data_IF_042683550661
#
_entry.id   IF_042683550661
#
_cell.length_a   1.000
_cell.length_b   1.000
_cell.length_c   1.000
_cell.angle_alpha   90.00
_cell.angle_beta   90.00
_cell.angle_gamma   90.00
#
_symmetry.space_group_name_H-M   'P 1'
#
loop_
_entity.id
_entity.type
_entity.pdbx_description
1 polymer ?
#
# COMPACT_ATOMS: atom_id res chain seq x y z
N UNK A 1 -2.71 15.13 -25.25
CA UNK A 1 -3.84 14.51 -24.71
C UNK A 1 -3.60 14.72 -23.20
N UNK A 2 -4.44 15.09 -22.02
CA UNK A 2 -4.45 15.70 -20.90
C UNK A 2 -5.27 14.47 -19.98
N UNK A 3 -5.21 13.84 -18.81
CA UNK A 3 -6.46 13.26 -18.58
C UNK A 3 -6.95 13.97 -17.12
N UNK A 4 -7.95 13.40 -16.78
CA UNK A 4 -8.33 13.77 -15.51
C UNK A 4 -8.33 12.62 -14.16
N UNK A 5 -7.45 11.79 -14.78
CA UNK A 5 -7.29 10.80 -13.44
C UNK A 5 -6.56 9.34 -14.44
N UNK A 6 -5.37 9.56 -13.66
CA UNK A 6 -4.03 8.29 -13.63
C UNK A 6 -3.81 7.54 -12.57
N UNK A 7 -3.30 6.31 -13.29
CA UNK A 7 -3.85 5.37 -12.19
C UNK A 7 -2.15 4.75 -12.49
N UNK A 8 -2.11 4.04 -11.09
CA UNK A 8 -0.68 3.43 -11.11
C UNK A 8 -1.05 2.54 -9.73
N UNK A 9 -1.62 1.51 -10.40
CA UNK A 9 -1.26 0.06 -9.46
C UNK A 9 -0.01 -0.95 -9.52
N UNK A 10 0.90 -1.34 -8.73
CA UNK A 10 2.20 -1.92 -8.42
C UNK A 10 3.47 -1.84 -9.64
N UNK A 11 3.20 -0.46 -10.07
CA UNK A 11 4.52 -0.35 -10.57
C UNK A 11 5.83 0.92 -10.26
N UNK A 12 5.25 1.44 -9.20
CA UNK A 12 6.18 2.42 -8.89
C UNK A 12 7.53 1.90 -8.21
N UNK A 13 7.23 0.81 -7.52
CA UNK A 13 7.95 -0.55 -7.19
C UNK A 13 9.18 -1.33 -8.08
N UNK A 14 8.64 -1.32 -9.08
CA UNK A 14 9.99 -2.08 -10.26
C UNK A 14 10.68 -0.82 -11.22
N UNK A 15 10.38 0.74 -10.88
CA UNK A 15 10.82 1.27 -11.82
C UNK A 15 12.41 1.65 -11.57
N UNK A 16 13.30 2.28 -12.20
CA UNK A 16 14.78 2.42 -12.13
C UNK A 16 14.78 3.98 -11.09
N UNK A 17 13.67 4.44 -11.53
CA UNK A 17 13.87 6.07 -11.70
C UNK A 17 12.20 6.19 -11.16
N UNK A 18 11.76 6.29 -10.23
CA UNK A 18 10.13 7.05 -9.85
C UNK A 18 10.09 8.37 -9.53
N UNK A 19 10.73 9.40 -9.45
CA UNK A 19 10.94 10.76 -10.17
C UNK A 19 10.76 11.04 -11.23
N UNK A 20 11.12 9.99 -12.20
CA UNK A 20 11.40 10.34 -13.48
C UNK A 20 10.00 10.07 -14.21
N UNK A 21 9.71 9.17 -13.82
CA UNK A 21 8.03 8.19 -14.09
C UNK A 21 6.91 9.55 -13.23
N UNK A 22 7.13 10.06 -12.58
CA UNK A 22 6.20 10.93 -11.62
C UNK A 22 6.26 11.83 -12.81
N UNK A 23 7.47 12.64 -13.13
CA UNK A 23 7.77 13.89 -14.00
C UNK A 23 7.07 13.55 -14.82
N UNK A 24 7.61 12.44 -15.87
CA UNK A 24 6.69 12.05 -16.99
C UNK A 24 5.35 11.89 -17.22
N UNK A 25 4.22 11.69 -16.00
CA UNK A 25 3.15 11.75 -16.07
C UNK A 25 2.70 13.26 -15.29
N UNK A 26 3.46 13.61 -14.49
CA UNK A 26 2.88 15.25 -14.54
C UNK A 26 2.20 15.75 -15.58
N UNK A 27 2.73 16.31 -16.98
CA UNK A 27 2.04 17.07 -17.91
C UNK A 27 0.80 16.29 -18.80
N UNK A 28 0.83 15.27 -18.16
CA UNK A 28 -0.95 14.51 -18.88
C UNK A 28 -1.46 14.60 -18.32
N UNK A 29 -1.55 14.81 -17.12
CA UNK A 29 -2.75 15.51 -15.53
C UNK A 29 -3.10 17.00 -16.09
N UNK A 30 -4.64 17.00 -16.11
CA UNK A 30 -5.32 18.08 -16.48
C UNK A 30 -4.73 19.00 -15.03
N UNK A 31 -5.12 20.03 -15.01
CA UNK A 31 -4.90 20.90 -13.59
C UNK A 31 -6.50 20.63 -13.13
N UNK A 32 -6.14 20.17 -11.87
CA UNK A 32 -7.14 19.75 -10.91
C UNK A 32 -7.05 18.13 -11.03
N UNK A 33 -6.90 17.37 -12.13
CA UNK A 33 -6.43 15.83 -12.40
C UNK A 33 -6.13 15.60 -11.23
N UNK A 34 -6.16 14.20 -10.78
CA UNK A 34 -6.45 13.08 -10.01
C UNK A 34 -5.05 11.93 -10.45
N UNK A 35 -4.17 11.73 -9.38
CA UNK A 35 -2.79 10.59 -9.93
C UNK A 35 -3.73 9.92 -8.61
N UNK A 36 -3.93 8.35 -9.11
CA UNK A 36 -3.75 7.70 -8.01
C UNK A 36 -2.87 6.38 -7.97
N UNK A 37 -1.93 6.49 -7.00
CA UNK A 37 -0.53 5.49 -7.00
C UNK A 37 -1.21 4.37 -5.58
N UNK A 38 -0.90 2.68 -5.61
CA UNK A 38 -0.95 1.59 -5.35
C UNK A 38 0.20 1.10 -4.80
N UNK A 39 1.24 0.77 -3.86
CA UNK A 39 2.42 0.05 -4.37
C UNK A 39 2.51 -0.46 -2.70
N UNK A 40 3.33 -1.79 -2.76
CA UNK A 40 3.78 -2.17 -1.21
C UNK A 40 3.97 -0.91 -0.23
N UNK A 41 3.35 -1.84 1.54
CA UNK A 41 3.56 -0.79 2.16
C UNK A 41 4.56 -1.40 2.87
N UNK A 42 5.70 -1.35 2.47
CA UNK A 42 7.27 -1.58 3.14
C UNK A 42 8.00 -1.51 4.03
N UNK A 43 8.34 -1.72 4.88
CA UNK A 43 8.96 -1.47 6.33
C UNK A 43 8.00 -0.87 7.13
N UNK A 44 7.12 -0.93 6.79
CA UNK A 44 5.70 -0.74 7.80
C UNK A 44 5.83 -0.76 9.23
N UNK A 45 5.12 -0.25 10.22
CA UNK A 45 5.07 -0.20 11.43
C UNK A 45 5.11 -1.41 11.98
N UNK A 46 4.46 -2.93 11.47
CA UNK A 46 3.83 -3.85 11.70
C UNK A 46 5.03 -4.70 11.25
N UNK A 47 5.37 -4.72 10.47
CA UNK A 47 6.51 -5.68 9.76
C UNK A 47 7.42 -5.32 10.69
N UNK A 48 7.79 -4.11 11.11
CA UNK A 48 9.29 -4.00 11.95
C UNK A 48 9.04 -4.79 12.98
N UNK A 49 7.82 -4.36 13.89
CA UNK A 49 7.15 -5.14 15.16
C UNK A 49 7.54 -6.37 14.94
N UNK A 50 6.87 -7.14 14.05
CA UNK A 50 6.83 -8.51 13.93
C UNK A 50 8.81 -8.78 13.74
N UNK A 51 9.45 -8.07 13.04
CA UNK A 51 10.65 -9.04 13.60
C UNK A 51 11.53 -8.57 14.36
N UNK A 52 10.64 -7.61 15.26
CA UNK A 52 11.47 -7.10 16.72
C UNK A 52 10.90 -8.36 17.28
N UNK A 53 9.73 -8.41 17.53
CA UNK A 53 9.41 -9.54 18.01
C UNK A 53 9.77 -10.74 17.90
N UNK A 54 10.11 -11.46 16.84
CA UNK A 54 10.94 -12.49 16.46
C UNK A 54 9.65 -13.19 16.05
N UNK A 55 8.69 -12.97 15.49
CA UNK A 55 6.98 -13.39 15.07
C UNK A 55 8.28 -13.67 13.37
N UNK A 56 8.34 -13.23 12.62
CA UNK A 56 9.60 -13.36 11.65
C UNK A 56 10.76 -13.38 11.92
N UNK A 57 11.81 -14.33 10.72
CA UNK A 57 12.93 -13.74 10.65
C UNK A 57 13.69 -13.03 10.11
N UNK A 58 12.90 -12.81 9.30
CA UNK A 58 13.61 -12.32 8.16
C UNK A 58 12.81 -11.16 7.44
N UNK A 59 12.75 -10.16 6.69
CA UNK A 59 12.18 -9.15 5.85
C UNK A 59 11.48 -9.50 4.34
N UNK A 60 10.43 -10.37 4.99
CA UNK A 60 9.33 -11.55 3.73
C UNK A 60 8.98 -10.19 2.87
N UNK A 61 9.19 -9.26 3.00
CA UNK A 61 8.65 -8.39 1.92
C UNK A 61 9.78 -7.79 0.62
N UNK A 62 10.53 -8.09 1.20
CA UNK A 62 12.23 -7.96 0.14
C UNK A 62 12.27 -8.83 -0.92
N UNK A 63 11.78 -8.38 -2.55
CA UNK A 63 11.56 -8.83 -3.41
C UNK A 63 12.68 -8.78 -4.52
N UNK A 64 13.90 -8.42 -3.77
CA UNK A 64 14.68 -8.40 -5.13
C UNK A 64 14.61 -9.67 -6.08
N UNK A 65 15.19 -9.50 -7.12
CA UNK A 65 15.71 -7.66 -8.24
C UNK A 65 13.98 -7.72 -8.79
N UNK A 66 12.92 -7.77 -8.42
CA UNK A 66 11.79 -7.70 -8.80
C UNK A 66 10.97 -6.34 -8.15
N UNK A 67 11.54 -5.95 -7.03
CA UNK A 67 10.99 -4.61 -6.46
C UNK A 67 12.73 -3.79 -6.40
N UNK A 68 12.79 -3.00 -6.97
CA UNK A 68 13.46 -1.82 -7.08
C UNK A 68 13.83 -0.56 -5.54
N UNK A 69 12.77 -0.46 -5.78
CA UNK A 69 12.09 0.77 -4.74
C UNK A 69 10.98 0.19 -3.79
N UNK A 70 10.97 0.52 -2.22
CA UNK A 70 10.23 0.18 -1.31
C UNK A 70 10.10 1.64 -0.74
N UNK A 71 8.51 1.49 -0.10
CA UNK A 71 7.43 2.84 0.16
C UNK A 71 6.88 2.06 1.39
N UNK A 72 6.59 3.44 2.35
CA UNK A 72 5.69 3.50 3.52
C UNK A 72 4.84 4.32 3.00
N UNK A 73 3.83 5.33 3.59
CA UNK A 73 3.02 6.57 3.31
C UNK A 73 3.82 7.64 2.95
N UNK A 74 4.60 7.83 4.41
CA UNK A 74 6.01 9.02 4.30
C UNK A 74 6.20 9.11 2.73
N UNK A 75 7.14 8.52 2.72
CA UNK A 75 7.59 8.14 1.84
C UNK A 75 7.65 8.35 0.65
N UNK A 76 6.35 8.11 0.37
CA UNK A 76 5.13 8.25 -1.04
C UNK A 76 4.68 9.81 -0.90
N UNK A 77 4.24 9.40 0.48
CA UNK A 77 3.78 11.24 0.67
C UNK A 77 4.98 12.36 -0.37
N UNK A 78 6.04 12.06 0.61
CA UNK A 78 7.16 13.04 0.27
C UNK A 78 7.82 13.21 -1.12
N UNK A 79 7.50 12.11 -2.15
CA UNK A 79 7.81 12.32 -3.20
C UNK A 79 7.09 12.50 -4.34
N UNK A 80 5.39 12.12 -3.80
CA UNK A 80 4.47 13.42 -4.75
C UNK A 80 4.47 14.53 -4.10
N UNK A 81 4.64 14.91 -2.80
CA UNK A 81 4.81 16.38 -2.44
C UNK A 81 5.52 17.60 -3.14
N UNK A 82 7.02 16.31 -3.79
CA UNK A 82 8.11 17.79 -3.65
C UNK A 82 8.12 17.59 -5.26
N UNK A 83 7.21 16.82 -5.94
CA UNK A 83 6.91 16.74 -7.58
C UNK A 83 5.69 17.50 -7.79
N UNK A 84 5.33 18.62 -6.45
CA UNK A 84 4.05 19.44 -6.96
C UNK A 84 2.35 19.20 -6.93
N UNK A 85 2.72 17.58 -6.52
CA UNK A 85 1.44 16.52 -6.40
C UNK A 85 0.96 16.20 -5.09
N UNK A 86 0.44 16.84 -4.25
CA UNK A 86 -0.06 16.92 -2.42
C UNK A 86 -1.16 15.64 -2.66
N UNK A 87 -0.47 14.65 -1.67
CA UNK A 87 -1.46 13.86 -1.35
C UNK A 87 -2.83 14.39 -0.90
N UNK A 88 -3.63 14.00 -1.20
CA UNK A 88 -5.59 14.51 -0.49
C UNK A 88 -6.13 13.66 0.30
N UNK A 89 -5.63 12.34 -0.34
CA UNK A 89 -6.10 11.25 0.50
C UNK A 89 -5.41 9.88 0.71
N UNK A 90 -5.88 8.84 1.38
CA UNK A 90 -5.09 7.43 1.95
C UNK A 90 -5.53 6.57 2.11
N UNK A 91 -5.52 5.34 1.68
CA UNK A 91 -5.86 4.49 1.97
C UNK A 91 -5.03 2.97 2.51
N UNK A 92 -5.23 2.23 2.82
CA UNK A 92 -4.94 0.81 3.24
C UNK A 92 -5.40 -0.49 2.33
N UNK A 93 -5.00 -1.40 2.33
CA UNK A 93 -5.69 -2.97 1.85
C UNK A 93 -5.66 -3.55 3.25
N UNK A 94 -6.18 -4.43 3.37
CA UNK A 94 -6.54 -5.48 4.70
C UNK A 94 -4.89 -5.94 4.91
N UNK A 95 -4.82 -5.79 6.39
CA UNK A 95 -3.84 -6.18 6.81
C UNK A 95 -3.49 -7.57 6.95
N UNK A 96 -2.85 -8.08 6.17
CA UNK A 96 -2.91 -9.89 5.99
C UNK A 96 -1.75 -10.20 7.07
N UNK A 97 -0.65 -9.30 6.81
CA UNK A 97 0.46 -9.74 8.16
C UNK A 97 -0.04 -9.71 9.80
N UNK A 98 -1.50 -9.07 10.29
CA UNK A 98 -1.91 -9.63 11.24
C UNK A 98 -1.82 -11.32 11.27
N UNK A 99 -1.95 -11.53 10.46
CA UNK A 99 -2.27 -13.30 10.85
C UNK A 99 -0.42 -14.11 11.03
N UNK A 100 0.26 -12.86 10.92
CA UNK A 100 1.98 -13.41 11.23
C UNK A 100 1.95 -13.38 12.75
N UNK A 101 1.26 -12.53 13.42
CA UNK A 101 0.98 -12.79 14.86
C UNK A 101 0.70 -14.33 15.82
N UNK A 102 -0.01 -15.03 15.12
CA UNK A 102 0.00 -16.18 15.74
C UNK A 102 0.31 -17.68 14.44
N UNK A 103 1.32 -18.03 15.79
CA UNK A 103 1.96 -19.57 14.76
C UNK A 103 1.05 -20.03 14.27
N UNK A 104 -0.36 -20.74 14.52
CA UNK A 104 -0.91 -21.37 13.62
C UNK A 104 -1.13 -20.69 12.09
N UNK A 105 -1.18 -19.69 11.52
CA UNK A 105 -1.37 -18.44 10.87
C UNK A 105 -0.58 -18.09 10.15
N UNK A 106 1.44 -17.94 10.67
CA UNK A 106 1.85 -17.04 10.01
C UNK A 106 2.72 -18.15 8.97
N UNK A 107 2.30 -17.27 8.02
CA UNK A 107 2.52 -18.64 6.49
C UNK A 107 4.13 -17.62 6.08
N UNK A 108 4.95 -17.10 6.90
CA UNK A 108 5.98 -16.93 6.68
C UNK A 108 7.00 -18.20 7.29
N UNK A 109 6.58 -18.61 8.31
CA UNK A 109 7.36 -19.50 9.32
C UNK A 109 6.90 -20.85 8.15
N UNK A 110 5.37 -20.76 7.99
CA UNK A 110 5.36 -22.48 7.00
C UNK A 110 4.09 -21.58 6.15
N UNK A 111 4.95 -22.10 4.99
CA UNK A 111 4.31 -21.57 4.05
C UNK A 111 2.51 -22.09 3.14
N UNK A 112 2.45 -23.40 3.65
CA UNK A 112 1.41 -24.00 3.73
C UNK A 112 0.21 -23.82 4.63
N UNK A 113 0.28 -22.45 5.49
CA UNK A 113 -0.46 -21.90 5.77
C UNK A 113 -1.23 -20.49 4.77
N UNK A 114 -0.53 -20.37 3.63
CA UNK A 114 -0.61 -18.85 3.46
C UNK A 114 -1.80 -19.27 2.58
N UNK A 115 -2.47 -19.89 2.09
CA UNK A 115 -3.62 -20.56 1.31
C UNK A 115 -4.94 -20.03 2.35
N UNK A 116 -4.98 -20.95 3.57
CA UNK A 116 -5.80 -20.33 4.39
C UNK A 116 -5.77 -18.99 5.10
N UNK A 117 -4.54 -18.42 5.14
CA UNK A 117 -4.61 -17.21 5.59
C UNK A 117 -5.23 -15.89 4.58
N UNK A 118 -4.79 -16.36 3.61
CA UNK A 118 -5.70 -15.72 2.60
C UNK A 118 -6.82 -15.88 2.23
N UNK A 119 -7.63 -17.33 2.32
CA UNK A 119 -8.92 -17.19 2.39
C UNK A 119 -9.70 -16.28 3.58
N UNK A 120 -9.03 -16.24 4.34
CA UNK A 120 -9.64 -15.69 5.84
C UNK A 120 -9.59 -14.12 5.71
N UNK A 121 -8.61 -13.40 4.72
CA UNK A 121 -8.44 -12.19 4.65
C UNK A 121 -9.35 -12.05 3.37
N UNK A 122 -9.77 -12.96 2.11
CA UNK A 122 -10.66 -12.80 1.28
C UNK A 122 -12.12 -12.37 2.27
N UNK A 123 -12.38 -13.13 3.34
CA UNK A 123 -13.99 -13.41 3.84
C UNK A 123 -13.92 -12.16 4.64
N UNK A 124 -12.91 -11.65 5.15
CA UNK A 124 -12.74 -10.44 6.29
C UNK A 124 -12.88 -9.18 5.32
N UNK A 125 -12.49 -9.16 4.67
CA UNK A 125 -12.23 -7.86 3.21
C UNK A 125 -13.77 -7.72 2.79
N UNK A 126 -14.38 -9.04 2.31
CA UNK A 126 -15.16 -8.96 1.73
C UNK A 126 -16.49 -8.51 2.48
N UNK A 127 -16.38 -9.11 3.96
CA UNK A 127 -17.71 -8.78 4.77
C UNK A 127 -17.62 -7.19 5.35
N UNK A 128 -16.27 -6.36 5.26
CA UNK A 128 -15.91 -5.19 5.44
C UNK A 128 -16.68 -4.33 3.82
N UNK A 129 -16.53 -4.93 2.89
CA UNK A 129 -16.71 -4.06 1.61
C UNK A 129 -18.24 -4.37 1.23
N UNK A 130 -18.97 -5.31 1.99
CA UNK A 130 -20.56 -5.58 2.12
C UNK A 130 -20.93 -4.59 3.11
N UNK A 131 -20.52 -4.00 4.02
CA UNK A 131 -21.42 -2.59 4.64
C UNK A 131 -21.32 -2.14 3.75
N UNK A 132 -22.89 -1.21 4.28
CA UNK A 132 -23.86 -0.56 3.30
C UNK A 132 -23.34 0.92 3.97
N UNK A 133 -22.15 1.24 5.29
CA UNK A 133 -22.13 2.51 5.56
C UNK A 133 -20.30 2.42 4.84
N UNK A 134 -20.48 3.71 3.78
CA UNK A 134 -19.96 3.44 2.93
C UNK A 134 -18.81 4.56 3.36
N UNK A 135 -19.43 5.36 4.38
CA UNK A 135 -17.89 6.44 5.02
C UNK A 135 -17.59 5.70 6.46
N UNK A 136 -18.20 4.66 6.96
CA UNK A 136 -17.44 3.89 8.06
C UNK A 136 -16.55 3.23 7.21
N UNK A 137 -16.50 2.75 6.23
CA UNK A 137 -15.54 1.61 5.24
C UNK A 137 -14.47 2.59 4.90
N UNK A 138 -14.88 3.80 4.14
CA UNK A 138 -13.20 4.45 3.88
C UNK A 138 -12.82 5.32 4.75
N UNK A 139 -13.44 5.60 6.25
CA UNK A 139 -12.84 5.59 7.75
C UNK A 139 -11.41 4.32 8.10
N UNK A 140 -12.18 3.85 8.35
CA UNK A 140 -11.83 2.54 8.35
C UNK A 140 -10.12 2.03 7.51
N UNK A 141 -10.51 2.04 6.29
CA UNK A 141 -8.95 1.94 5.45
C UNK A 141 -8.11 3.09 5.47
N UNK A 142 -8.42 4.33 5.64
CA UNK A 142 -7.92 5.53 5.82
C UNK A 142 -7.19 5.27 7.49
N UNK A 143 -7.86 4.99 8.22
CA UNK A 143 -7.05 4.45 9.87
C UNK A 143 -6.23 3.47 9.61
N UNK A 144 -6.30 2.59 8.85
CA UNK A 144 -5.28 1.47 8.71
C UNK A 144 -3.98 2.29 8.43
N UNK A 145 -4.43 2.70 6.74
CA UNK A 145 -3.14 3.44 6.57
C UNK A 145 -2.40 4.64 7.47
N UNK A 146 -3.02 5.48 7.70
CA UNK A 146 -2.23 6.18 8.98
C UNK A 146 -1.61 5.75 10.24
N UNK A 147 -2.28 4.45 10.55
CA UNK A 147 -1.32 3.88 11.89
C UNK A 147 -0.38 2.56 10.89
N UNK A 148 -0.35 2.56 9.87
CA UNK A 148 0.97 2.07 9.28
C UNK A 148 0.70 0.43 8.70
N UNK A 149 -0.74 0.46 8.92
CA UNK A 149 -0.69 -0.88 8.46
C UNK A 149 -1.02 -0.86 7.10
N UNK A 150 -1.69 -2.42 6.81
CA UNK A 150 -2.03 -2.83 5.39
C UNK A 150 -0.97 -3.67 4.74
N UNK A 151 -1.35 -4.36 3.78
CA UNK A 151 0.14 -4.95 2.74
C UNK A 151 0.48 -3.97 1.59
N UNK A 152 -0.58 -3.28 1.06
CA UNK A 152 -0.42 -1.92 0.38
C UNK A 152 -1.03 -0.96 0.66
N UNK A 153 -0.45 0.47 0.07
CA UNK A 153 -1.17 1.39 0.63
C UNK A 153 -1.66 1.92 -1.75
N UNK A 154 -2.40 3.13 -1.05
CA UNK A 154 -2.80 4.05 -1.75
C UNK A 154 -2.86 5.16 -1.54
N UNK A 155 -2.55 5.67 -2.11
CA UNK A 155 -2.60 7.31 -2.50
C UNK A 155 -3.43 8.16 -3.62
N UNK A 156 -4.14 9.16 -3.43
CA UNK A 156 -4.52 10.05 -4.34
C UNK A 156 -4.12 11.75 -4.27
N UNK A 157 -3.52 12.04 -4.97
CA UNK A 157 -2.92 13.29 -5.07
C UNK A 157 -3.60 14.04 -6.17
N UNK A 158 -3.59 15.58 -6.03
CA UNK A 158 -4.01 15.97 -6.46
C UNK A 158 -3.44 17.24 -7.70
N UNK A 159 -3.28 16.93 -9.31
CA UNK A 159 -2.49 18.24 -9.64
C UNK A 159 -2.98 19.58 -9.32
N UNK A 160 -2.12 20.67 -8.59
CA UNK A 160 -3.24 22.17 -8.29
C UNK A 160 -3.72 22.74 -9.85
#
# INVERSE_FOLDING_TARGET
>A
MKYHGIFLGNILEHVLNPVALIDSIYPLLEDGGLLCITVPNDFSILQNYLIEGGEVSKPYWLAFPDHLNYFDLQSLTNLLSARGLPVIDHFADFPIDWFLVNPQSNYVSDISKGKSAHNSRVILDSMINESTNEEAKRNFWRSLSALGFGRDITTISRKP
#
